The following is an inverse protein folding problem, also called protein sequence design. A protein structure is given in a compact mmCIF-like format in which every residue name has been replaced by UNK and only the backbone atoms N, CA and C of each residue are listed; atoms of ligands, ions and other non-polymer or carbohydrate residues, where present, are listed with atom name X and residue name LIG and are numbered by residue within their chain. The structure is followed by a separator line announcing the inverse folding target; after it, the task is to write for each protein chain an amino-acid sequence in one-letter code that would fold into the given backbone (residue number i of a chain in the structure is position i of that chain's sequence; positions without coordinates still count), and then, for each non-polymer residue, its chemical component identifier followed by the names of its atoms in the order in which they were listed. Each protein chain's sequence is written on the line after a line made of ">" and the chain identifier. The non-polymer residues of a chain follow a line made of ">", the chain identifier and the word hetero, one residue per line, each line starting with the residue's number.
data_IF_277430767491
#
_entry.id   IF_277430767491
#
_cell.length_a   1.000
_cell.length_b   1.000
_cell.length_c   1.000
_cell.angle_alpha   90.00
_cell.angle_beta   90.00
_cell.angle_gamma   90.00
#
_symmetry.space_group_name_H-M   'P 1'
#
loop_
_entity.id
_entity.type
_entity.pdbx_description
1 polymer ?
#
# COMPACT_ATOMS: atom_id res chain seq x y z
N UNK A 1 8.20 -10.98 -5.74
CA UNK A 1 7.38 -11.23 -6.02
C UNK A 1 6.12 -10.93 -4.96
N UNK A 2 4.36 -11.28 -6.03
CA UNK A 2 3.42 -10.72 -5.47
C UNK A 2 2.25 -12.10 -6.43
N UNK A 3 1.55 -12.26 -5.13
CA UNK A 3 0.38 -13.92 -5.37
C UNK A 3 -1.19 -13.27 -5.01
N UNK A 4 -1.77 -12.86 -5.48
CA UNK A 4 -3.39 -13.02 -5.12
C UNK A 4 -4.23 -14.19 -5.76
N UNK A 5 -4.77 -15.18 -4.89
CA UNK A 5 -5.48 -15.89 -4.51
C UNK A 5 -6.66 -15.93 -4.53
N UNK A 6 -7.91 -16.04 -5.45
CA UNK A 6 -9.17 -15.93 -5.44
C UNK A 6 -9.89 -15.22 -4.12
N UNK A 7 -9.08 -13.92 -4.49
CA UNK A 7 -9.73 -12.43 -3.23
C UNK A 7 -11.11 -12.42 -3.81
N UNK A 8 -11.82 -12.43 -3.05
CA UNK A 8 -12.90 -11.56 -3.08
C UNK A 8 -13.65 -10.56 -1.87
N UNK A 9 -14.16 -9.16 -2.44
CA UNK A 9 -14.48 -8.09 -1.84
C UNK A 9 -16.06 -7.82 -1.81
N UNK A 10 -16.63 -7.99 -0.95
CA UNK A 10 -18.43 -7.59 -1.04
C UNK A 10 -18.40 -6.15 -0.03
N UNK A 11 -18.96 -5.08 -0.63
CA UNK A 11 -19.01 -3.98 0.36
C UNK A 11 -20.77 -4.14 0.52
N UNK A 12 -20.74 -3.62 1.85
CA UNK A 12 -22.52 -3.23 2.30
C UNK A 12 -23.06 -4.74 2.32
N UNK A 13 -22.30 -5.62 2.87
CA UNK A 13 -23.14 -7.21 2.72
C UNK A 13 -24.29 -7.24 3.44
N UNK A 14 -24.70 -8.01 2.86
CA UNK A 14 -26.41 -8.03 4.30
C UNK A 14 -27.25 -6.91 3.79
N UNK A 15 -26.67 -5.70 3.04
CA UNK A 15 -28.16 -4.58 2.60
C UNK A 15 -28.52 -4.34 1.74
N UNK A 16 -29.45 -3.52 1.28
CA UNK A 16 -29.83 -3.51 0.13
C UNK A 16 -28.91 -2.48 -1.11
N UNK A 17 -27.71 -2.14 -0.11
CA UNK A 17 -26.54 -1.36 -1.14
C UNK A 17 -25.25 -2.55 -1.30
N UNK A 18 -25.74 -3.60 -0.91
CA UNK A 18 -24.56 -4.89 -1.26
C UNK A 18 -24.35 -4.80 -2.73
N UNK A 19 -23.13 -4.39 -2.67
CA UNK A 19 -22.21 -4.63 -4.02
C UNK A 19 -20.77 -5.61 -3.62
N UNK A 20 -20.89 -6.38 -4.66
CA UNK A 20 -19.80 -7.43 -4.75
C UNK A 20 -18.50 -6.90 -5.66
N UNK A 21 -17.62 -6.13 -5.19
CA UNK A 21 -16.71 -5.58 -5.78
C UNK A 21 -15.98 -6.49 -6.18
N UNK A 22 -15.17 -7.21 -5.85
CA UNK A 22 -14.52 -8.76 -6.80
C UNK A 22 -14.93 -9.69 -6.26
N UNK A 23 -14.72 -10.82 -7.08
CA UNK A 23 -15.22 -12.13 -7.32
C UNK A 23 -14.81 -13.32 -7.62
N UNK A 24 -13.48 -13.27 -6.50
CA UNK A 24 -12.18 -14.50 -7.11
C UNK A 24 -11.53 -13.84 -8.30
N UNK A 25 -10.46 -12.77 -7.53
CA UNK A 25 -9.13 -12.21 -8.61
C UNK A 25 -8.37 -13.39 -8.28
N UNK A 26 -7.35 -13.60 -9.28
CA UNK A 26 -6.33 -13.98 -9.20
C UNK A 26 -5.40 -13.46 -10.23
N UNK A 27 -3.86 -13.14 -9.51
CA UNK A 27 -3.30 -12.72 -10.17
C UNK A 27 -1.66 -13.04 -9.47
N UNK A 28 -0.65 -13.16 -10.49
CA UNK A 28 0.72 -13.63 -9.98
C UNK A 28 1.35 -12.37 -10.94
N UNK A 29 2.51 -12.32 -9.83
CA UNK A 29 3.18 -11.55 -10.44
C UNK A 29 4.75 -11.66 -10.19
N UNK A 30 5.93 -11.89 -11.17
CA UNK A 30 7.24 -12.37 -10.85
C UNK A 30 7.84 -10.87 -10.37
N UNK A 31 9.05 -11.20 -9.59
CA UNK A 31 10.28 -9.48 -10.07
C UNK A 31 10.35 -9.01 -11.24
N UNK A 32 10.30 -7.88 -11.13
CA UNK A 32 10.80 -6.92 -12.15
C UNK A 32 9.77 -7.05 -12.73
N UNK A 33 8.29 -7.54 -12.87
CA UNK A 33 7.47 -7.07 -13.96
C UNK A 33 6.85 -6.01 -13.84
N UNK A 34 6.40 -5.30 -15.01
CA UNK A 34 5.42 -4.08 -15.01
C UNK A 34 4.32 -4.32 -15.58
N UNK A 35 3.03 -4.45 -14.30
CA UNK A 35 1.41 -4.63 -15.31
C UNK A 35 0.31 -3.39 -15.32
N UNK A 36 -0.30 -3.23 -15.93
CA UNK A 36 -1.23 -1.93 -15.65
C UNK A 36 -2.86 -2.56 -16.05
N UNK A 37 -3.23 -1.86 -14.87
CA UNK A 37 -4.92 -2.29 -14.75
C UNK A 37 -5.74 -1.62 -15.17
N UNK A 38 -6.31 -2.19 -16.25
CA UNK A 38 -7.35 -1.13 -17.09
C UNK A 38 -8.69 -1.54 -16.93
N UNK A 39 -10.04 -0.86 -17.09
CA UNK A 39 -11.38 -0.99 -16.57
C UNK A 39 -12.19 0.21 -16.61
N UNK A 40 -13.27 0.17 -16.99
CA UNK A 40 -13.92 1.23 -16.57
C UNK A 40 -14.34 1.55 -14.84
N UNK A 41 -15.32 2.68 -14.70
CA UNK A 41 -15.28 3.04 -13.40
C UNK A 41 -16.41 2.37 -12.80
N UNK A 42 -16.10 1.71 -11.59
CA UNK A 42 -16.31 0.88 -10.58
C UNK A 42 -16.47 -0.68 -10.89
N UNK A 43 -14.93 -0.77 -12.26
CA UNK A 43 -14.49 -2.10 -12.44
C UNK A 43 -13.76 -3.25 -11.32
N UNK A 44 -13.71 -2.30 -10.02
CA UNK A 44 -12.97 -2.76 -8.83
C UNK A 44 -11.27 -2.02 -8.88
N UNK A 45 -11.05 -1.61 -10.01
CA UNK A 45 -9.74 -1.61 -9.75
C UNK A 45 -9.00 -0.45 -8.77
N UNK A 46 -9.13 0.52 -8.11
CA UNK A 46 -8.85 0.97 -6.87
C UNK A 46 -9.17 0.33 -5.96
N UNK A 47 -9.94 -0.74 -6.04
CA UNK A 47 -10.88 -1.60 -4.53
C UNK A 47 -9.54 -2.96 -4.93
N UNK A 48 -8.85 -3.64 -6.04
CA UNK A 48 -8.06 -4.15 -5.91
C UNK A 48 -6.46 -3.75 -5.16
N UNK A 49 -6.27 -2.57 -5.90
CA UNK A 49 -4.97 -1.96 -5.03
C UNK A 49 -5.18 -1.60 -4.03
N UNK A 50 -6.61 -1.03 -3.14
CA UNK A 50 -6.73 -0.61 -1.89
C UNK A 50 -6.49 -1.88 -0.98
N UNK A 51 -7.53 -3.53 -1.65
CA UNK A 51 -6.75 -4.08 -0.62
C UNK A 51 -5.13 -5.01 -1.07
N UNK A 52 -4.26 -4.85 -1.90
CA UNK A 52 -3.32 -4.90 -1.44
C UNK A 52 -2.03 -4.21 -0.60
N UNK A 53 -2.96 -3.14 -0.33
CA UNK A 53 -2.45 -1.72 -0.35
C UNK A 53 -2.73 -2.04 1.59
N UNK A 54 -3.84 -3.07 1.58
CA UNK A 54 -4.28 -2.99 2.99
C UNK A 54 -5.48 -2.38 4.08
N UNK A 55 -5.70 -0.82 3.02
CA UNK A 55 -7.47 -0.47 3.39
C UNK A 55 -7.95 -0.87 3.52
N UNK A 56 -8.96 -2.04 2.74
CA UNK A 56 -9.35 -2.82 2.74
C UNK A 56 -9.40 -4.29 3.30
N UNK A 57 -9.61 -5.00 4.41
CA UNK A 57 -9.79 -6.25 4.67
C UNK A 57 -10.61 -7.13 3.40
N UNK A 58 -9.79 -7.92 3.37
CA UNK A 58 -10.21 -9.11 2.27
C UNK A 58 -11.57 -10.16 3.51
N UNK A 59 -12.05 -10.15 2.51
CA UNK A 59 -14.04 -11.17 2.90
C UNK A 59 -13.41 -12.75 2.98
N UNK A 60 -12.41 -13.33 1.53
CA UNK A 60 -11.85 -14.49 1.47
C UNK A 60 -10.92 -14.15 0.22
N UNK A 61 -9.82 -15.41 0.28
CA UNK A 61 -8.73 -15.56 -0.49
C UNK A 61 -7.48 -15.11 0.24
N UNK A 62 -6.33 -15.22 -0.68
CA UNK A 62 -5.45 -15.10 0.15
C UNK A 62 -4.02 -13.92 -1.04
N UNK A 63 -3.50 -13.63 -0.23
CA UNK A 63 -2.15 -12.35 -0.75
C UNK A 63 -0.94 -12.33 0.17
N UNK A 64 -0.20 -13.01 -0.78
CA UNK A 64 1.00 -13.16 -0.28
C UNK A 64 2.17 -12.23 -1.21
N UNK A 65 3.41 -11.99 -0.90
CA UNK A 65 4.54 -11.03 -1.09
C UNK A 65 5.89 -11.50 -0.29
N UNK A 66 6.59 -12.15 -1.30
CA UNK A 66 7.40 -12.75 -1.41
C UNK A 66 7.65 -14.19 -0.60
N UNK A 67 6.61 -14.28 -0.59
CA UNK A 67 6.02 -16.21 0.71
C UNK A 67 5.32 -16.06 1.33
N UNK A 68 5.54 -14.39 2.06
CA UNK A 68 4.93 -13.99 3.56
C UNK A 68 3.43 -13.51 3.02
N UNK A 69 2.18 -14.14 3.80
CA UNK A 69 1.51 -14.20 3.57
C UNK A 69 0.63 -12.73 4.30
N UNK A 70 0.60 -11.72 3.65
CA UNK A 70 0.02 -10.61 4.56
C UNK A 70 -1.65 -10.52 4.02
N UNK A 71 -2.60 -11.48 3.89
CA UNK A 71 -4.19 -11.48 4.26
C UNK A 71 -4.25 -10.61 4.96
N UNK A 72 -4.14 -10.67 6.24
CA UNK A 72 -4.76 -10.16 7.20
C UNK A 72 -4.17 -8.82 8.14
N UNK A 73 -2.83 -8.77 7.55
CA UNK A 73 -2.19 -7.60 8.05
C UNK A 73 -2.55 -6.16 7.91
N UNK A 74 -2.61 -5.61 8.57
CA UNK A 74 -3.26 -4.11 8.10
C UNK A 74 -1.70 -3.07 7.40
N UNK A 75 -2.41 -1.89 7.01
CA UNK A 75 -1.55 -1.07 6.14
C UNK A 75 -0.28 -0.71 6.85
N UNK A 76 -0.16 -0.66 8.16
CA UNK A 76 1.13 0.21 8.72
C UNK A 76 2.23 -1.14 8.09
N UNK A 77 1.63 -2.59 9.13
CA UNK A 77 2.36 -3.78 8.60
C UNK A 77 2.58 -3.65 6.99
N UNK A 78 2.10 -3.40 6.18
CA UNK A 78 2.18 -3.66 4.50
C UNK A 78 3.12 -2.97 4.28
N UNK A 79 3.33 -1.52 4.63
CA UNK A 79 3.84 -0.71 4.43
C UNK A 79 5.60 -0.78 4.23
N UNK A 80 6.39 -2.16 4.48
CA UNK A 80 7.68 -2.34 4.68
C UNK A 80 7.75 -3.17 3.12
N UNK A 81 6.88 -3.72 2.77
CA UNK A 81 6.73 -4.58 1.46
C UNK A 81 6.27 -3.58 0.36
N UNK A 82 5.55 -2.60 0.72
CA UNK A 82 4.49 -2.15 -1.02
C UNK A 82 5.21 -0.64 -0.45
N UNK A 83 5.57 0.01 -1.79
CA UNK A 83 5.39 1.23 -1.84
C UNK A 83 4.12 1.76 -2.32
N UNK A 84 3.31 2.59 -1.63
CA UNK A 84 1.59 3.21 -2.65
C UNK A 84 2.19 5.22 -3.07
N UNK A 85 2.04 4.91 -4.31
CA UNK A 85 1.67 6.95 -5.08
C UNK A 85 0.32 6.91 -4.94
N UNK A 86 0.27 8.11 -4.58
CA UNK A 86 -1.45 8.56 -4.69
C UNK A 86 -1.46 9.68 -5.86
N UNK A 87 -2.70 9.41 -6.39
CA UNK A 87 -2.87 10.29 -6.89
C UNK A 87 -2.89 11.83 -6.58
N UNK A 88 -3.67 12.03 -5.55
CA UNK A 88 -3.21 13.66 -5.13
C UNK A 88 -1.76 13.43 -4.13
N UNK A 89 -0.73 14.04 -4.71
CA UNK A 89 0.37 13.83 -4.11
C UNK A 89 0.49 14.64 -2.62
N UNK A 90 -0.58 15.51 -2.39
CA UNK A 90 -1.17 15.95 -0.50
C UNK A 90 -1.50 14.56 0.43
N UNK A 91 -1.84 13.41 -0.50
CA UNK A 91 -1.72 12.26 0.59
C UNK A 91 -1.08 11.62 0.93
N UNK A 92 0.03 11.66 0.50
CA UNK A 92 1.82 11.43 0.28
C UNK A 92 2.45 11.93 1.10
N UNK A 93 1.94 12.73 1.48
CA UNK A 93 2.79 13.60 2.48
C UNK A 93 2.03 14.12 3.75
N UNK A 94 3.25 14.78 4.70
CA UNK A 94 2.43 15.51 5.77
C UNK A 94 2.75 17.44 5.36
N UNK A 95 1.81 17.78 5.04
CA UNK A 95 1.63 19.28 4.31
C UNK A 95 2.30 20.15 4.92
N UNK A 96 2.00 20.25 6.80
CA UNK A 96 2.58 21.24 7.76
C UNK A 96 3.76 20.61 8.53
N UNK A 97 4.73 19.80 7.65
CA UNK A 97 5.84 19.47 8.16
C UNK A 97 7.11 19.38 6.66
N UNK A 98 8.36 20.11 7.29
CA UNK A 98 9.38 20.25 6.40
C UNK A 98 9.46 18.83 5.31
N UNK A 99 9.78 19.07 4.37
CA UNK A 99 10.55 18.40 3.09
C UNK A 99 11.93 17.31 3.96
N UNK A 100 12.43 17.96 4.86
CA UNK A 100 13.16 17.11 5.25
C UNK A 100 12.89 15.98 6.66
N UNK A 101 11.28 16.26 7.12
CA UNK A 101 11.02 15.93 8.05
C UNK A 101 10.01 14.56 7.23
N UNK A 102 9.51 14.94 6.05
CA UNK A 102 8.71 13.99 5.01
C UNK A 102 9.88 13.12 4.93
N UNK A 103 10.63 13.47 4.27
CA UNK A 103 11.65 12.33 3.92
C UNK A 103 12.65 11.44 4.98
N UNK A 104 12.50 11.90 6.27
CA UNK A 104 12.88 11.45 7.26
C UNK A 104 11.67 9.98 7.69
N UNK A 105 10.51 10.62 7.55
CA UNK A 105 9.22 9.91 7.79
C UNK A 105 9.21 8.53 6.35
N UNK A 106 9.72 8.91 5.65
CA UNK A 106 9.64 7.77 4.22
C UNK A 106 10.88 7.11 4.75
N UNK A 107 11.91 7.47 5.03
CA UNK A 107 13.21 6.49 4.93
C UNK A 107 12.79 5.78 6.14
N UNK A 108 12.23 5.73 6.99
CA UNK A 108 11.93 4.76 8.38
C UNK A 108 10.88 4.04 7.93
N UNK A 109 10.20 3.94 6.85
CA UNK A 109 8.61 3.24 6.57
C UNK A 109 9.09 1.78 7.00
N UNK A 110 8.31 1.28 8.01
CA UNK A 110 8.38 -0.10 8.67
C UNK A 110 9.27 -0.10 10.01
N UNK A 111 10.05 0.56 10.29
CA UNK A 111 10.88 0.74 11.20
C UNK A 111 10.02 0.98 12.60
N UNK A 112 11.02 0.85 13.60
CA UNK A 112 10.84 1.84 14.98
C UNK A 112 11.47 3.07 14.66
N UNK A 113 10.31 4.08 15.42
CA UNK A 113 10.29 5.50 15.56
C UNK A 113 11.28 5.45 16.39
N UNK A 114 12.52 6.86 16.95
CA UNK A 114 13.45 7.04 17.53
C UNK A 114 13.66 8.83 17.57
N UNK A 115 14.04 9.37 18.73
CA UNK A 115 13.89 11.16 18.41
C UNK A 115 15.38 11.05 17.76
N UNK A 116 16.55 10.24 17.62
CA UNK A 116 17.95 10.67 17.54
C UNK A 116 18.19 10.40 15.62
N UNK A 117 17.02 10.64 15.26
CA UNK A 117 16.91 9.99 13.68
C UNK A 117 17.13 11.55 13.26
N UNK A 118 16.43 13.23 13.49
CA UNK A 118 16.63 14.10 12.63
C UNK A 118 18.11 14.84 12.26
N UNK A 119 18.95 14.45 13.39
CA UNK A 119 20.37 14.90 13.13
C UNK A 119 20.95 13.94 11.85
N UNK A 120 20.91 12.90 11.92
CA UNK A 120 21.29 12.11 10.92
C UNK A 120 20.85 12.12 9.75
N UNK A 121 19.52 12.84 9.09
CA UNK A 121 18.94 13.32 8.26
C UNK A 121 19.62 14.91 7.65
N UNK A 122 19.98 15.30 8.88
CA UNK A 122 20.17 16.81 8.40
C UNK A 122 22.26 16.23 7.95
N UNK A 123 22.35 15.64 9.12
CA UNK A 123 23.78 14.99 8.48
C UNK A 123 24.21 14.50 6.34
N UNK A 124 22.85 13.50 6.37
CA UNK A 124 23.25 13.16 5.06
C UNK A 124 22.44 14.40 3.94
N UNK A 125 21.49 15.29 4.19
CA UNK A 125 21.25 16.19 3.29
C UNK A 125 22.60 16.96 3.33
N UNK A 126 23.26 17.43 4.53
CA UNK A 126 24.18 18.24 3.96
C UNK A 126 25.44 17.39 3.22
N UNK A 127 25.62 16.45 2.82
CA UNK A 127 26.42 15.76 2.10
C UNK A 127 26.08 15.71 0.52
N UNK A 128 24.86 15.90 0.39
CA UNK A 128 24.28 15.83 -0.98
C UNK A 128 24.19 17.51 -1.89
N UNK A 129 24.17 18.13 -0.62
CA UNK A 129 23.95 19.98 -0.65
C UNK A 129 25.63 20.91 -1.26
N UNK A 130 26.14 19.99 -0.57
CA UNK A 130 27.91 20.57 -0.79
C UNK A 130 28.75 20.42 -1.75
#
# INVERSE_FOLDING_TARGET
>A
MLDIINVKKTFNKGTINEKKALNGINLHLNEGDFVTVIGGNGAGKSTTLNMIAGVYPIDSGKIEIDGVNISRDPEYKRAKYIGRVFQDPMLGTAAGMEIQENLALAFRRGKKRGLAFTAKCWLWWKHYTS
#
